data_IF_568357093516
#
_entry.id   IF_568357093516
#
_cell.length_a   1.000
_cell.length_b   1.000
_cell.length_c   1.000
_cell.angle_alpha   90.00
_cell.angle_beta   90.00
_cell.angle_gamma   90.00
#
_symmetry.space_group_name_H-M   'P 1'
#
loop_
_entity.id
_entity.type
_entity.pdbx_description
1 polymer ?
#
# COMPACT_ATOMS: atom_id res chain seq x y z
N UNK A 1 -2.60 29.74 -27.58
CA UNK A 1 -1.48 30.98 -26.64
C UNK A 1 -2.72 30.42 -25.48
N UNK A 2 -3.71 30.28 -25.25
CA UNK A 2 -4.97 30.22 -24.41
C UNK A 2 -5.02 29.10 -23.29
N UNK A 3 -4.84 27.49 -24.18
CA UNK A 3 -4.73 26.27 -23.94
C UNK A 3 -2.90 26.40 -22.55
N UNK A 4 -2.46 26.90 -23.48
CA UNK A 4 -1.10 27.05 -21.90
C UNK A 4 -0.69 28.05 -21.28
N UNK A 5 -1.72 28.79 -21.34
CA UNK A 5 -1.97 29.84 -19.82
C UNK A 5 -2.85 29.14 -18.98
N UNK A 6 -4.17 28.14 -19.43
CA UNK A 6 -5.02 27.13 -18.56
C UNK A 6 -3.76 26.24 -17.86
N UNK A 7 -2.85 25.99 -18.57
CA UNK A 7 -2.36 24.95 -17.82
C UNK A 7 -1.16 25.47 -16.74
N UNK A 8 -0.49 26.56 -16.80
CA UNK A 8 -0.07 27.13 -16.01
C UNK A 8 -0.29 27.81 -14.75
N UNK A 9 -1.85 28.31 -14.99
CA UNK A 9 -2.68 28.65 -14.00
C UNK A 9 -3.24 27.53 -13.05
N UNK A 10 -3.29 26.18 -13.27
CA UNK A 10 -3.27 25.00 -12.67
C UNK A 10 -1.78 24.58 -11.91
N UNK A 11 -0.93 24.87 -12.43
CA UNK A 11 0.43 24.43 -11.78
C UNK A 11 0.83 25.72 -10.34
N UNK A 12 -0.46 27.08 -10.76
CA UNK A 12 0.52 28.05 -9.05
C UNK A 12 -0.80 28.03 -8.27
N UNK A 13 -1.81 26.66 -8.17
CA UNK A 13 -2.74 27.33 -6.95
C UNK A 13 -1.91 26.61 -5.77
N UNK A 14 -1.23 25.50 -5.59
CA UNK A 14 0.19 25.31 -4.82
C UNK A 14 0.70 26.26 -4.32
N UNK A 15 1.31 27.02 -4.77
CA UNK A 15 2.40 28.57 -4.69
C UNK A 15 1.47 29.50 -3.85
N UNK A 16 0.02 29.77 -4.25
CA UNK A 16 -0.49 30.99 -3.78
C UNK A 16 -1.49 30.88 -2.86
N UNK A 17 -2.26 29.76 -2.59
CA UNK A 17 -3.24 29.51 -2.01
C UNK A 17 -2.98 29.54 -0.21
N UNK A 18 -3.77 29.77 0.39
CA UNK A 18 -3.73 29.84 2.25
C UNK A 18 -3.25 28.57 2.23
N UNK A 19 -2.36 28.49 2.90
CA UNK A 19 -1.94 26.88 4.04
C UNK A 19 -2.79 26.02 4.03
N UNK A 20 -3.56 26.72 5.46
CA UNK A 20 -4.51 26.06 5.52
C UNK A 20 -5.89 25.68 4.89
N UNK A 21 -6.42 26.58 3.97
CA UNK A 21 -7.33 25.69 2.78
C UNK A 21 -6.47 24.60 1.92
N UNK A 22 -5.35 25.04 1.58
CA UNK A 22 -4.76 23.48 0.57
C UNK A 22 -4.52 22.68 1.07
N UNK A 23 -4.37 22.57 2.64
CA UNK A 23 -4.04 21.28 3.48
C UNK A 23 -5.04 20.99 3.93
N UNK A 24 -6.68 21.70 3.97
CA UNK A 24 -8.30 20.55 4.54
C UNK A 24 -8.56 20.38 2.90
N UNK A 25 -8.26 21.04 1.80
CA UNK A 25 -8.78 20.37 0.76
C UNK A 25 -8.29 18.81 -0.04
N UNK A 26 -6.43 18.90 0.45
CA UNK A 26 -6.02 17.91 0.29
C UNK A 26 -6.40 16.80 1.46
N UNK A 27 -6.41 17.15 2.74
CA UNK A 27 -6.79 16.41 3.59
C UNK A 27 -7.67 15.38 3.65
N UNK A 28 -9.07 15.83 3.31
CA UNK A 28 -10.20 15.58 3.19
C UNK A 28 -10.54 14.38 2.77
N UNK A 29 -10.11 14.68 1.00
CA UNK A 29 -10.60 13.27 0.28
C UNK A 29 -9.78 12.15 1.05
N UNK A 30 -8.72 12.62 1.50
CA UNK A 30 -7.41 11.59 2.12
C UNK A 30 -8.29 11.05 3.24
N UNK A 31 -8.86 11.61 4.10
CA UNK A 31 -9.41 11.20 5.14
C UNK A 31 -10.78 10.00 4.70
N UNK A 32 -11.02 10.48 4.28
CA UNK A 32 -12.10 9.84 3.44
C UNK A 32 -12.09 8.67 3.15
N UNK A 33 -11.12 8.42 2.15
CA UNK A 33 -10.46 7.26 1.67
C UNK A 33 -10.16 6.58 2.85
N UNK A 34 -9.04 6.74 3.09
CA UNK A 34 -8.92 5.87 4.85
C UNK A 34 -9.80 5.47 5.66
N UNK A 35 -10.91 6.14 5.95
CA UNK A 35 -12.40 5.76 6.68
C UNK A 35 -12.95 4.68 5.74
N UNK A 36 -13.50 4.75 4.53
CA UNK A 36 -13.75 3.74 3.70
C UNK A 36 -12.66 2.35 3.30
N UNK A 37 -11.60 2.73 3.95
CA UNK A 37 -10.64 1.28 3.87
C UNK A 37 -10.83 0.93 4.94
N UNK A 38 -11.05 1.61 6.12
CA UNK A 38 -11.14 1.05 7.82
C UNK A 38 -12.50 0.33 7.19
N UNK A 39 -13.47 1.17 6.85
CA UNK A 39 -14.85 -0.13 6.63
C UNK A 39 -14.60 -1.40 5.70
N UNK A 40 -14.15 -1.36 4.26
CA UNK A 40 -13.48 -2.31 3.98
C UNK A 40 -12.97 -3.73 4.69
N UNK A 41 -11.96 -3.00 5.53
CA UNK A 41 -11.35 -4.03 6.48
C UNK A 41 -12.25 -4.75 7.81
N UNK A 42 -13.34 -3.88 7.93
CA UNK A 42 -14.07 -4.38 9.07
C UNK A 42 -15.23 -5.12 8.64
N UNK A 43 -16.06 -4.91 7.17
CA UNK A 43 -16.66 -5.95 5.86
C UNK A 43 -15.92 -7.20 6.21
N UNK A 44 -15.08 -7.10 5.53
CA UNK A 44 -13.77 -8.58 5.33
C UNK A 44 -13.71 -9.39 6.74
N UNK A 45 -13.32 -8.70 7.81
CA UNK A 45 -13.57 -9.42 8.85
C UNK A 45 -15.28 -10.30 9.22
N UNK A 46 -15.91 -9.11 8.99
CA UNK A 46 -17.27 -10.10 9.45
C UNK A 46 -17.70 -11.12 8.04
N UNK A 47 -17.41 -10.52 7.21
CA UNK A 47 -17.76 -11.42 6.56
C UNK A 47 -16.59 -13.28 6.83
N UNK A 48 -15.45 -12.94 6.86
CA UNK A 48 -14.81 -14.49 7.19
C UNK A 48 -15.18 -15.25 8.18
N UNK A 49 -15.57 -14.13 9.19
CA UNK A 49 -15.80 -14.90 10.29
C UNK A 49 -17.59 -15.49 10.20
N UNK A 50 -18.48 -15.13 9.26
CA UNK A 50 -19.35 -15.95 9.31
C UNK A 50 -19.28 -16.92 7.72
N UNK A 51 -18.34 -17.32 6.84
CA UNK A 51 -17.91 -18.38 6.11
C UNK A 51 -17.59 -19.19 7.48
N UNK A 52 -16.52 -18.63 8.02
CA UNK A 52 -15.81 -20.06 9.44
C UNK A 52 -17.12 -20.28 10.47
N UNK A 53 -17.09 -21.78 9.51
CA UNK A 53 -18.15 -23.12 10.76
C UNK A 53 -16.98 -22.72 12.14
N UNK A 54 -15.87 -22.18 12.43
CA UNK A 54 -14.96 -22.07 13.19
C UNK A 54 -14.12 -21.03 13.46
N UNK A 55 -13.33 -20.92 14.56
CA UNK A 55 -12.54 -20.03 14.91
C UNK A 55 -11.52 -20.54 14.04
N UNK A 56 -10.89 -21.30 13.48
CA UNK A 56 -10.00 -21.92 13.18
C UNK A 56 -9.07 -21.01 11.62
N UNK A 57 -10.40 -20.63 11.00
CA UNK A 57 -10.20 -19.74 9.85
C UNK A 57 -9.75 -18.17 10.06
N UNK A 58 -10.50 -17.53 10.95
CA UNK A 58 -10.14 -16.26 12.08
C UNK A 58 -9.10 -16.41 12.09
N UNK A 59 -8.65 -17.10 13.56
CA UNK A 59 -7.17 -17.13 13.37
C UNK A 59 -6.38 -17.84 12.54
N UNK A 60 -6.50 -18.25 11.67
CA UNK A 60 -5.39 -17.88 10.64
C UNK A 60 -5.06 -16.63 9.47
N UNK A 61 -5.93 -15.77 9.55
CA UNK A 61 -5.73 -14.09 9.41
C UNK A 61 -5.55 -13.80 10.01
N UNK A 62 -5.79 -14.15 11.43
CA UNK A 62 -5.28 -13.04 12.47
C UNK A 62 -3.41 -13.33 12.78
N UNK A 63 -3.27 -14.28 12.59
CA UNK A 63 -1.61 -15.42 12.61
C UNK A 63 -0.88 -14.46 11.28
N UNK A 64 -1.89 -14.29 9.82
CA UNK A 64 -1.25 -13.78 9.33
C UNK A 64 -1.01 -12.14 8.99
N UNK A 65 -1.92 -11.79 9.54
CA UNK A 65 -1.76 -10.07 10.10
C UNK A 65 -0.61 -9.27 9.93
N UNK A 66 0.18 -9.62 10.76
CA UNK A 66 1.81 -9.13 11.00
C UNK A 66 2.52 -9.07 10.04
N UNK A 67 2.56 -10.26 8.88
CA UNK A 67 3.10 -10.30 7.52
C UNK A 67 2.83 -8.70 6.80
N UNK A 68 1.52 -9.23 6.99
CA UNK A 68 0.58 -8.59 6.04
C UNK A 68 0.81 -7.08 6.25
N UNK A 69 0.69 -6.76 7.57
CA UNK A 69 1.05 -5.30 7.76
C UNK A 69 2.63 -4.66 7.72
N UNK A 70 3.89 -6.01 8.10
CA UNK A 70 4.84 -5.25 7.40
C UNK A 70 4.90 -5.43 5.86
N UNK A 71 4.18 -5.87 5.31
CA UNK A 71 4.29 -5.61 3.61
C UNK A 71 3.87 -3.84 3.09
N UNK A 72 2.76 -3.68 3.70
CA UNK A 72 1.94 -2.79 3.64
C UNK A 72 3.17 -1.81 4.01
N UNK A 73 3.87 -1.86 5.35
CA UNK A 73 4.68 -0.88 5.59
C UNK A 73 6.16 -0.41 5.02
N UNK A 74 6.51 -1.11 4.57
CA UNK A 74 7.66 -1.21 3.14
C UNK A 74 6.88 -0.79 1.56
N UNK A 75 5.91 -0.99 1.49
CA UNK A 75 5.47 -0.41 0.41
C UNK A 75 4.84 1.14 0.58
N UNK A 76 4.40 1.27 1.52
CA UNK A 76 3.92 2.86 1.78
C UNK A 76 5.14 3.46 2.26
N UNK A 77 6.25 3.08 2.57
CA UNK A 77 7.31 3.79 3.36
C UNK A 77 8.50 3.92 1.59
N UNK A 78 8.10 3.25 0.84
CA UNK A 78 9.13 3.33 -0.23
C UNK A 78 8.22 4.37 -0.91
N UNK A 79 6.95 4.12 -1.53
CA UNK A 79 6.06 5.60 -2.16
C UNK A 79 5.94 7.24 -1.69
N UNK A 80 6.44 6.92 0.25
CA UNK A 80 6.54 8.44 0.82
C UNK A 80 7.70 8.73 0.08
N UNK A 81 9.04 8.29 0.36
CA UNK A 81 10.26 8.57 -0.05
C UNK A 81 9.90 9.06 -1.45
N UNK A 82 10.05 8.24 -2.44
CA UNK A 82 9.76 8.52 -3.85
C UNK A 82 8.76 9.63 -4.05
N UNK A 83 7.86 9.93 -3.29
CA UNK A 83 6.64 11.18 -3.22
C UNK A 83 7.45 12.03 -3.26
N UNK A 84 8.20 12.53 -1.78
CA UNK A 84 9.18 13.29 -1.45
C UNK A 84 10.11 13.83 -2.80
N UNK A 85 10.81 12.72 -2.77
CA UNK A 85 11.90 13.07 -4.29
C UNK A 85 10.96 13.77 -5.29
N UNK A 86 9.98 12.87 -5.67
CA UNK A 86 9.59 13.71 -6.92
C UNK A 86 8.97 15.22 -6.90
N UNK A 87 8.32 14.83 -5.62
CA UNK A 87 7.91 16.47 -5.16
C UNK A 87 8.82 17.84 -5.50
N UNK A 88 9.98 17.47 -4.28
CA UNK A 88 11.10 18.29 -4.09
C UNK A 88 11.94 18.71 -6.20
N UNK A 89 12.17 17.66 -6.56
CA UNK A 89 12.76 17.86 -8.12
C UNK A 89 11.73 18.61 -8.89
N UNK A 90 10.48 18.30 -8.53
CA UNK A 90 9.27 19.61 -9.76
C UNK A 90 9.33 20.79 -8.67
N UNK A 91 9.62 21.26 -7.26
CA UNK A 91 9.42 22.36 -6.90
C UNK A 91 11.07 23.18 -7.33
N UNK A 92 12.03 22.39 -7.88
CA UNK A 92 13.43 23.04 -8.68
C UNK A 92 13.26 23.57 -9.69
N UNK A 93 12.13 22.78 -10.30
CA UNK A 93 11.68 22.85 -11.83
C UNK A 93 12.41 21.94 -12.69
N UNK A 94 13.42 20.28 -12.08
CA UNK A 94 13.94 19.86 -12.57
C UNK A 94 13.44 18.62 -13.35
N UNK A 95 12.28 19.27 -14.41
CA UNK A 95 10.91 17.68 -14.63
C UNK A 95 12.05 16.48 -15.38
N UNK A 96 12.79 16.54 -15.47
CA UNK A 96 14.02 15.35 -16.49
C UNK A 96 14.25 14.62 -15.11
N UNK A 97 15.05 15.25 -13.87
CA UNK A 97 14.82 14.22 -12.64
C UNK A 97 13.89 13.80 -12.06
N UNK A 98 12.50 14.53 -12.17
CA UNK A 98 11.64 14.36 -11.29
C UNK A 98 10.91 13.24 -12.14
N UNK A 99 10.77 12.93 -13.63
CA UNK A 99 10.50 12.17 -14.33
C UNK A 99 11.42 10.53 -14.25
N UNK A 100 12.66 10.92 -14.05
CA UNK A 100 13.84 9.72 -13.86
C UNK A 100 13.57 9.29 -12.60
N UNK A 101 13.18 10.00 -11.60
CA UNK A 101 12.70 10.02 -10.27
C UNK A 101 11.56 8.76 -10.08
N UNK A 102 10.58 9.14 -11.13
CA UNK A 102 9.14 8.51 -11.02
C UNK A 102 8.79 7.46 -11.81
N UNK A 103 9.74 7.10 -12.72
CA UNK A 103 10.51 6.20 -13.95
C UNK A 103 11.18 4.94 -12.97
N UNK A 104 12.29 5.58 -11.55
CA UNK A 104 12.87 4.33 -10.96
C UNK A 104 12.04 3.79 -9.59
N UNK A 105 10.82 5.18 -9.28
CA UNK A 105 9.96 4.75 -8.23
C UNK A 105 9.28 3.12 -8.49
N UNK A 106 8.89 2.91 -9.97
CA UNK A 106 8.31 1.86 -10.36
C UNK A 106 9.03 1.02 -10.46
N UNK A 107 10.10 1.01 -11.05
CA UNK A 107 11.02 -0.26 -10.58
C UNK A 107 11.31 -0.87 -9.66
N UNK A 108 11.29 0.57 -8.54
CA UNK A 108 11.81 -0.22 -6.86
C UNK A 108 9.78 -0.92 -6.55
N UNK A 109 9.22 -0.29 -6.81
CA UNK A 109 7.68 -1.04 -6.57
C UNK A 109 7.54 -2.33 -7.09
N UNK A 110 7.99 -2.90 -8.50
CA UNK A 110 8.20 -4.29 -9.03
C UNK A 110 9.24 -4.74 -8.67
N UNK A 111 10.59 -4.47 -7.84
CA UNK A 111 11.46 -4.76 -7.03
C UNK A 111 10.87 -5.65 -5.94
N UNK A 112 10.13 -4.30 -5.25
CA UNK A 112 9.08 -5.11 -3.93
C UNK A 112 8.81 -5.91 -3.70
N UNK A 113 7.84 -6.07 -4.62
CA UNK A 113 6.64 -6.95 -4.85
C UNK A 113 7.40 -8.35 -5.23
N UNK A 114 8.49 -8.43 -6.27
CA UNK A 114 9.54 -9.57 -6.55
C UNK A 114 10.03 -10.11 -5.01
N UNK A 115 10.44 -9.02 -4.35
CA UNK A 115 11.10 -9.69 -2.40
C UNK A 115 10.27 -10.07 -1.66
N UNK A 116 9.02 -9.26 -1.82
CA UNK A 116 7.77 -9.79 -1.00
C UNK A 116 7.04 -11.29 -1.31
N UNK A 117 6.67 -11.35 -2.78
CA UNK A 117 6.67 -12.52 -3.23
C UNK A 117 7.34 -14.00 -3.24
N UNK A 118 8.81 -13.25 -3.24
CA UNK A 118 9.74 -14.44 -3.03
C UNK A 118 9.83 -14.78 -1.50
N UNK A 119 9.86 -13.78 -0.25
CA UNK A 119 9.86 -14.06 0.86
C UNK A 119 8.40 -14.70 1.54
N UNK A 120 7.40 -14.08 0.83
CA UNK A 120 6.10 -14.69 1.65
C UNK A 120 6.33 -16.35 1.35
N UNK A 121 6.23 -16.89 0.16
CA UNK A 121 6.94 -17.93 -0.21
C UNK A 121 7.48 -18.90 0.09
N UNK A 122 8.86 -18.32 0.33
CA UNK A 122 9.50 -19.27 0.90
C UNK A 122 9.96 -19.44 2.74
N UNK A 123 9.20 -18.22 3.30
CA UNK A 123 9.23 -18.00 4.93
C UNK A 123 8.10 -18.42 5.17
N UNK A 124 7.05 -18.35 4.60
CA UNK A 124 5.59 -18.31 5.36
C UNK A 124 5.52 -19.65 6.02
N UNK A 125 6.18 -20.83 5.31
CA UNK A 125 6.69 -22.38 5.68
C UNK A 125 7.64 -22.20 7.06
N UNK A 126 8.46 -21.19 6.90
CA UNK A 126 9.30 -21.30 8.20
C UNK A 126 8.65 -20.35 9.50
N UNK A 127 7.77 -19.64 9.43
CA UNK A 127 7.60 -18.60 10.44
C UNK A 127 5.94 -19.55 10.86
N UNK A 128 5.25 -20.04 10.28
CA UNK A 128 3.66 -20.49 11.13
C UNK A 128 3.99 -21.45 12.19
N UNK A 129 4.87 -22.48 11.93
CA UNK A 129 5.38 -23.16 13.08
C UNK A 129 5.59 -22.43 14.53
N UNK A 130 6.05 -21.15 14.61
CA UNK A 130 6.25 -20.60 16.03
C UNK A 130 4.93 -19.95 16.14
N UNK A 131 4.26 -19.70 15.09
CA UNK A 131 2.54 -18.75 15.66
C UNK A 131 2.05 -19.75 15.90
N UNK A 132 1.88 -20.82 15.75
CA UNK A 132 0.61 -22.25 15.85
C UNK A 132 1.35 -23.23 15.63
N UNK A 133 0.68 -24.41 16.96
CA UNK A 133 1.25 -25.73 16.91
C UNK A 133 0.17 -26.45 16.14
N UNK A 134 -1.28 -25.73 15.84
CA UNK A 134 -1.93 -26.53 14.71
C UNK A 134 -1.79 -26.76 13.38
N UNK A 135 -1.89 -27.72 13.20
CA UNK A 135 -1.09 -27.54 11.75
C UNK A 135 -2.18 -27.46 10.32
N UNK A 136 -3.28 -27.44 11.05
CA UNK A 136 -4.62 -27.08 10.11
C UNK A 136 -4.44 -25.42 9.92
N UNK A 137 -3.91 -25.17 11.16
CA UNK A 137 -4.18 -23.80 11.16
C UNK A 137 -3.04 -23.27 10.53
N UNK A 138 -1.99 -23.85 10.70
CA UNK A 138 -1.09 -23.57 9.78
C UNK A 138 -0.95 -23.48 8.63
N UNK A 139 -1.67 -24.83 7.98
CA UNK A 139 -1.82 -24.92 6.10
C UNK A 139 -2.39 -23.62 5.92
N UNK A 140 -4.01 -23.26 6.39
CA UNK A 140 -4.77 -22.43 6.24
C UNK A 140 -4.26 -21.13 6.15
N UNK A 141 -3.14 -20.58 6.90
CA UNK A 141 -2.08 -18.99 7.02
C UNK A 141 -1.28 -19.37 6.11
N UNK A 142 -0.66 -20.45 5.81
CA UNK A 142 0.06 -20.37 4.70
C UNK A 142 -0.14 -20.32 3.30
N UNK A 143 -1.57 -20.81 2.63
CA UNK A 143 -2.39 -20.70 1.70
C UNK A 143 -2.33 -19.15 1.61
N UNK A 144 -3.21 -18.59 2.73
CA UNK A 144 -3.67 -17.16 2.58
C UNK A 144 -2.50 -16.38 2.79
N UNK A 145 -1.66 -16.63 3.22
CA UNK A 145 -0.45 -15.63 2.86
C UNK A 145 0.67 -15.95 1.34
N UNK A 146 0.67 -16.88 0.94
CA UNK A 146 0.55 -17.04 -0.73
C UNK A 146 -0.25 -16.67 -1.46
N UNK A 147 -1.44 -16.38 -1.11
CA UNK A 147 -2.31 -15.73 -2.01
C UNK A 147 -2.29 -14.26 -1.68
N UNK A 148 -2.28 -13.91 -1.05
CA UNK A 148 -1.98 -12.51 -0.56
C UNK A 148 -0.46 -11.58 -1.39
N UNK A 149 0.16 -12.16 -1.26
CA UNK A 149 1.84 -12.22 -1.53
C UNK A 149 1.98 -12.20 -2.73
N UNK A 150 1.81 -12.97 -3.31
CA UNK A 150 1.88 -13.08 -4.95
C UNK A 150 0.56 -12.53 -5.71
N UNK A 151 -0.42 -12.03 -4.77
CA UNK A 151 -1.54 -10.74 -5.29
C UNK A 151 -1.14 -9.37 -5.12
N UNK A 152 -0.17 -9.53 -4.19
CA UNK A 152 0.09 -7.58 -3.49
C UNK A 152 0.68 -7.09 -4.81
N UNK A 153 1.38 -7.72 -5.84
CA UNK A 153 0.97 -6.78 -6.83
C UNK A 153 0.45 -5.48 -7.63
N UNK A 154 -1.20 -5.96 -6.99
CA UNK A 154 -1.51 -4.53 -7.38
C UNK A 154 -1.41 -3.42 -6.25
N UNK A 155 -1.45 -3.91 -5.33
CA UNK A 155 -0.95 -2.91 -3.37
C UNK A 155 0.28 -1.95 -4.01
N UNK A 156 1.60 -2.71 -4.74
CA UNK A 156 2.47 -2.03 -5.17
C UNK A 156 2.34 -1.21 -5.93
N UNK A 157 1.46 -1.11 -7.31
CA UNK A 157 1.19 -0.56 -8.41
C UNK A 157 0.40 0.59 -7.84
N UNK A 158 -0.77 0.30 -6.92
CA UNK A 158 -1.69 1.39 -6.34
C UNK A 158 -0.82 2.46 -5.45
N UNK A 159 0.27 2.18 -4.74
CA UNK A 159 0.31 3.16 -3.70
C UNK A 159 1.49 3.54 -4.68
#
# INVERSE_FOLDING_TARGET
MEAVNQKQSQENKMGHAPMLKLIMSMSLPAMFSMLVQALYNVVDSVFVSQISTGDAELTAVSIAFPIQMLLIAFGVGACIGLNSLVSRRLGEQDFKAANSAATHGILLGILNWVIFAVFGIAFSRLLMPLFTNNAAIAEMSINYLHIVTVFSFGVFIEI
#
